data_IF_218030591620
#
_entry.id   IF_218030591620
#
_cell.length_a   1.000
_cell.length_b   1.000
_cell.length_c   1.000
_cell.angle_alpha   90.00
_cell.angle_beta   90.00
_cell.angle_gamma   90.00
#
_symmetry.space_group_name_H-M   'P 1'
#
loop_
_entity.id
_entity.type
_entity.pdbx_description
1 polymer ?
#
# COMPACT_ATOMS: atom_id res chain seq x y z
N UNK A 1 16.65 19.32 17.41
CA UNK A 1 16.87 18.27 16.39
C UNK A 1 16.92 19.49 15.32
N UNK A 2 17.84 19.38 14.29
CA UNK A 2 17.99 20.17 13.37
C UNK A 2 16.90 20.17 12.54
N UNK A 3 16.33 21.03 11.44
CA UNK A 3 15.21 20.89 10.34
C UNK A 3 15.67 19.72 9.42
N UNK A 4 17.22 19.62 8.90
CA UNK A 4 17.58 17.91 7.99
C UNK A 4 17.24 17.16 8.84
N UNK A 5 17.30 16.59 10.32
CA UNK A 5 17.52 15.70 11.04
C UNK A 5 16.00 15.27 10.85
N UNK A 6 14.83 16.27 11.06
CA UNK A 6 13.44 15.94 11.08
C UNK A 6 13.21 15.40 9.38
N UNK A 7 13.27 16.01 8.70
CA UNK A 7 13.39 15.59 7.06
C UNK A 7 13.94 14.29 6.82
N UNK A 8 15.07 13.85 7.36
CA UNK A 8 15.75 11.95 6.91
C UNK A 8 14.82 11.48 7.55
N UNK A 9 14.40 12.17 9.13
CA UNK A 9 13.45 10.96 9.54
C UNK A 9 12.61 10.65 9.01
N UNK A 10 11.72 11.54 8.15
CA UNK A 10 9.96 11.88 7.76
C UNK A 10 10.69 10.64 5.98
N UNK A 11 11.79 10.87 5.48
CA UNK A 11 12.20 10.12 4.20
C UNK A 11 12.32 8.75 4.29
N UNK A 12 13.21 8.68 5.92
CA UNK A 12 13.15 7.02 5.74
C UNK A 12 11.92 6.00 6.75
N UNK A 13 11.66 6.63 7.45
CA UNK A 13 10.16 6.28 7.93
C UNK A 13 9.31 6.06 6.57
N UNK A 14 9.15 6.96 5.84
CA UNK A 14 8.29 6.57 4.36
C UNK A 14 8.73 5.19 3.81
N UNK A 15 10.00 5.65 3.47
CA UNK A 15 10.85 4.88 2.50
C UNK A 15 10.80 3.04 3.10
N UNK A 16 10.87 2.97 4.36
CA UNK A 16 10.35 1.74 5.06
C UNK A 16 9.12 1.23 4.93
N UNK A 17 8.59 1.85 5.18
CA UNK A 17 7.01 1.86 4.98
C UNK A 17 6.60 1.21 3.50
N UNK A 18 7.17 2.10 2.43
CA UNK A 18 6.95 1.47 1.33
C UNK A 18 7.44 0.61 0.65
N UNK A 19 8.91 0.19 1.10
CA UNK A 19 9.61 -1.35 1.47
C UNK A 19 8.71 -2.23 1.51
N UNK A 20 8.05 -2.03 3.25
CA UNK A 20 7.27 -2.94 3.71
C UNK A 20 6.05 -3.48 3.03
N UNK A 21 5.65 -2.60 2.55
CA UNK A 21 3.87 -2.60 1.48
C UNK A 21 4.27 -3.25 0.54
N UNK A 22 5.43 -2.85 -0.66
CA UNK A 22 5.57 -3.13 -1.68
C UNK A 22 6.45 -4.81 -1.84
N UNK A 23 7.46 -5.07 -0.47
CA UNK A 23 7.53 -6.39 -0.62
C UNK A 23 6.66 -7.05 -0.05
N UNK A 24 5.74 -6.90 1.03
CA UNK A 24 4.93 -7.96 1.36
C UNK A 24 3.77 -8.34 0.18
N UNK A 25 3.05 -7.06 -0.70
CA UNK A 25 2.53 -7.06 -2.33
C UNK A 25 3.12 -8.45 -2.98
N UNK A 26 4.38 -7.95 -3.45
CA UNK A 26 5.30 -8.81 -4.42
C UNK A 26 5.34 -10.05 -3.48
N UNK A 27 5.25 -10.16 -2.51
CA UNK A 27 5.75 -12.30 -1.99
C UNK A 27 4.21 -12.36 -2.03
N UNK A 28 2.98 -12.00 -1.49
CA UNK A 28 1.82 -12.36 -1.63
C UNK A 28 1.28 -12.59 -2.73
N UNK A 29 1.30 -11.84 -3.47
CA UNK A 29 0.74 -12.08 -4.83
C UNK A 29 1.64 -12.87 -5.93
N UNK A 30 3.42 -12.47 -5.62
CA UNK A 30 3.93 -13.89 -6.32
C UNK A 30 3.81 -15.15 -5.86
N UNK A 31 3.89 -15.46 -4.49
CA UNK A 31 3.09 -16.78 -4.21
C UNK A 31 1.94 -17.24 -4.86
N UNK A 32 1.01 -16.63 -5.01
CA UNK A 32 -0.43 -16.73 -5.42
C UNK A 32 -0.14 -17.08 -7.44
N UNK A 33 0.54 -16.13 -7.69
CA UNK A 33 1.01 -16.07 -9.34
C UNK A 33 1.52 -17.87 -9.97
N UNK A 34 2.55 -17.85 -8.39
CA UNK A 34 3.67 -18.97 -8.77
C UNK A 34 2.67 -20.35 -8.51
N UNK A 35 1.60 -20.21 -7.66
CA UNK A 35 0.54 -21.20 -7.89
C UNK A 35 -0.34 -21.62 -8.94
N UNK A 36 -0.20 -20.87 -9.70
CA UNK A 36 -1.56 -20.61 -10.86
C UNK A 36 -2.52 -20.28 -10.93
N UNK A 37 -2.72 -19.32 -9.47
CA UNK A 37 -4.13 -18.73 -9.34
C UNK A 37 -3.94 -17.11 -10.01
N UNK A 38 -5.32 -16.86 -10.26
CA UNK A 38 -5.31 -15.68 -11.10
C UNK A 38 -6.72 -15.07 -10.08
N UNK A 39 -6.77 -13.86 -10.79
CA UNK A 39 -8.00 -13.32 -10.40
C UNK A 39 -9.40 -13.75 -11.21
N UNK A 40 -9.08 -14.04 -12.80
CA UNK A 40 -10.10 -13.80 -13.48
C UNK A 40 -10.96 -15.81 -12.93
N UNK A 41 -10.49 -16.34 -12.07
CA UNK A 41 -10.86 -17.45 -11.23
C UNK A 41 -12.32 -17.20 -10.41
N UNK A 42 -12.25 -15.62 -9.99
CA UNK A 42 -13.48 -15.27 -8.75
C UNK A 42 -14.39 -15.55 -9.64
N UNK A 43 -15.42 -15.70 -9.27
CA UNK A 43 -16.93 -15.28 -10.31
C UNK A 43 -17.95 -13.86 -8.84
N UNK A 44 -18.70 -13.19 -9.72
CA UNK A 44 -19.73 -12.45 -9.36
C UNK A 44 -19.13 -11.49 -7.88
N UNK A 45 -19.87 -11.42 -7.30
CA UNK A 45 -19.19 -10.35 -5.74
C UNK A 45 -17.62 -10.40 -5.65
N UNK A 46 -17.03 -11.92 -5.56
CA UNK A 46 -16.08 -12.18 -5.12
C UNK A 46 -14.85 -11.06 -6.05
N UNK A 47 -15.04 -11.37 -6.82
CA UNK A 47 -13.74 -10.84 -8.54
C UNK A 47 -14.26 -9.23 -8.01
N UNK A 48 -15.15 -8.48 -7.56
CA UNK A 48 -15.48 -7.05 -7.21
C UNK A 48 -14.77 -6.58 -6.45
N UNK A 49 -14.51 -7.44 -4.89
CA UNK A 49 -13.89 -7.60 -3.69
C UNK A 49 -12.60 -8.06 -3.65
N UNK A 50 -12.12 -8.45 -4.50
CA UNK A 50 -10.64 -8.28 -4.87
C UNK A 50 -9.89 -7.54 -5.72
N UNK A 51 -10.81 -7.10 -6.70
CA UNK A 51 -10.30 -6.05 -7.57
C UNK A 51 -10.61 -4.40 -6.72
N UNK A 52 -11.29 -3.92 -5.57
CA UNK A 52 -11.45 -2.79 -4.73
C UNK A 52 -10.28 -3.21 -3.73
N UNK A 53 -9.72 -4.42 -3.67
CA UNK A 53 -9.53 -4.35 -2.77
C UNK A 53 -8.02 -4.59 -2.78
N UNK A 54 -7.75 -4.78 -4.44
CA UNK A 54 -6.18 -4.77 -5.06
C UNK A 54 -6.27 -3.01 -5.54
N UNK A 55 -7.17 -2.17 -5.60
CA UNK A 55 -6.83 -1.12 -6.21
C UNK A 55 -6.85 -0.39 -4.67
N UNK A 56 -7.48 -0.28 -4.11
CA UNK A 56 -7.10 0.13 -2.21
C UNK A 56 -5.49 0.12 -2.32
N UNK A 57 -4.72 -1.70 -2.08
CA UNK A 57 -3.52 -1.40 -1.94
C UNK A 57 -2.54 -1.03 -2.78
N UNK A 58 -2.79 -0.86 -3.89
CA UNK A 58 -1.90 -0.01 -5.10
C UNK A 58 -1.65 1.65 -5.07
N UNK A 59 -3.48 1.52 -4.52
CA UNK A 59 -3.35 3.50 -4.05
C UNK A 59 -2.20 4.17 -2.68
N UNK A 60 -2.76 2.62 -1.49
CA UNK A 60 -1.84 2.95 -0.70
C UNK A 60 0.18 2.50 -0.57
N UNK A 61 0.35 1.82 -1.44
CA UNK A 61 1.65 1.70 -2.16
C UNK A 61 2.28 3.06 -2.79
N UNK A 62 1.08 3.62 -3.35
CA UNK A 62 1.84 5.14 -3.75
C UNK A 62 1.90 6.07 -3.23
N UNK A 63 0.84 6.34 -2.35
CA UNK A 63 0.79 7.29 -0.68
C UNK A 63 2.00 7.23 -0.55
N UNK A 64 2.18 5.91 0.49
CA UNK A 64 3.42 5.15 1.22
C UNK A 64 5.13 5.76 0.58
N UNK A 65 5.06 5.48 -0.93
CA UNK A 65 5.86 6.01 -1.80
C UNK A 65 6.11 7.30 -1.97
N UNK A 66 5.14 8.34 -2.37
CA UNK A 66 4.92 9.60 -2.18
C UNK A 66 4.88 10.38 -0.76
N UNK A 67 4.94 9.89 0.21
CA UNK A 67 5.58 10.49 0.99
C UNK A 67 7.03 9.92 1.89
N UNK A 68 7.47 8.98 1.50
CA UNK A 68 9.24 9.19 1.56
C UNK A 68 9.82 10.08 0.74
N UNK A 69 9.13 10.02 -0.91
CA UNK A 69 10.08 11.25 -1.65
C UNK A 69 10.74 12.58 -0.58
N UNK A 70 11.86 13.17 -1.32
CA UNK A 70 12.42 14.43 -0.59
C UNK A 70 11.53 15.67 -1.50
N UNK A 71 10.53 15.80 -2.05
CA UNK A 71 10.10 16.50 -2.31
C UNK A 71 9.19 17.31 -1.57
N UNK A 72 9.73 18.88 -2.22
CA UNK A 72 8.83 19.82 -1.13
C UNK A 72 8.32 21.32 -2.10
N UNK A 73 7.47 21.12 -2.37
CA UNK A 73 6.38 21.63 -3.58
C UNK A 73 5.90 22.91 -2.43
N UNK A 74 6.25 22.70 -1.48
CA UNK A 74 5.16 23.78 -0.45
C UNK A 74 5.82 23.90 0.86
N UNK A 75 5.76 24.36 1.68
CA UNK A 75 6.73 25.14 2.72
C UNK A 75 6.71 24.32 3.43
N UNK A 76 7.54 23.61 4.51
CA UNK A 76 8.03 22.63 5.52
C UNK A 76 6.68 22.23 6.35
N UNK A 77 5.90 23.37 7.15
CA UNK A 77 4.77 22.53 7.80
C UNK A 77 3.94 22.44 6.89
N UNK A 78 3.60 22.42 5.49
CA UNK A 78 2.17 22.22 4.89
C UNK A 78 2.88 20.52 4.36
N UNK A 79 4.01 20.11 3.84
CA UNK A 79 4.56 19.63 3.68
C UNK A 79 4.55 18.32 4.62
N UNK A 80 4.96 18.56 5.34
CA UNK A 80 5.12 17.89 7.00
C UNK A 80 3.42 17.38 7.11
N UNK A 81 2.58 18.01 7.01
CA UNK A 81 1.21 17.64 7.47
C UNK A 81 0.49 16.78 5.81
N UNK A 82 0.55 17.18 4.99
CA UNK A 82 0.64 16.37 3.94
C UNK A 82 0.54 14.82 3.95
N UNK A 83 2.56 14.72 4.16
CA UNK A 83 2.88 13.30 4.57
C UNK A 83 2.85 12.92 5.52
N UNK A 84 2.55 12.98 6.07
CA UNK A 84 1.45 12.46 7.72
C UNK A 84 0.09 12.22 7.46
N UNK A 85 -0.32 13.16 6.42
CA UNK A 85 -2.00 12.20 6.02
C UNK A 85 -1.95 11.21 5.45
N UNK A 86 -1.00 11.16 4.08
CA UNK A 86 -1.05 10.74 3.56
C UNK A 86 -0.32 9.04 3.69
N UNK A 87 0.37 9.51 4.82
CA UNK A 87 1.04 7.92 5.81
C UNK A 87 -0.36 7.55 5.96
N UNK A 88 -1.21 7.99 7.15
CA UNK A 88 -2.49 7.55 7.59
C UNK A 88 -2.90 6.98 6.67
N UNK A 89 -3.65 7.97 5.58
CA UNK A 89 -4.46 7.43 5.05
C UNK A 89 -4.05 5.94 3.96
N UNK A 90 -2.81 6.05 3.50
CA UNK A 90 -1.91 5.00 3.10
C UNK A 90 -1.86 3.75 3.83
N UNK A 91 -1.45 3.36 5.21
CA UNK A 91 -1.42 2.53 5.74
C UNK A 91 -3.13 1.92 6.04
N UNK A 92 -4.09 2.84 6.09
CA UNK A 92 -5.16 2.60 6.28
C UNK A 92 -5.82 1.83 4.88
N UNK A 93 -5.61 2.04 3.53
CA UNK A 93 -5.74 1.87 2.67
C UNK A 93 -5.34 0.32 2.54
N UNK A 94 -4.11 0.19 2.89
CA UNK A 94 -3.06 -1.01 3.18
C UNK A 94 -4.34 -2.11 4.00
N UNK A 95 -4.21 -2.13 5.13
CA UNK A 95 -4.71 -3.17 6.14
C UNK A 95 -5.96 -2.90 5.12
N UNK A 96 -7.16 -2.43 5.17
CA UNK A 96 -8.61 -2.40 4.50
C UNK A 96 -8.43 -3.44 2.71
N UNK A 97 -7.83 -2.98 2.20
CA UNK A 97 -7.34 -3.32 1.08
C UNK A 97 -6.65 -4.76 0.69
N UNK A 98 -5.65 -4.92 1.55
CA UNK A 98 -4.80 -6.06 1.62
C UNK A 98 -6.05 -7.28 2.15
N UNK A 99 -6.80 -6.34 3.69
CA UNK A 99 -7.58 -7.69 4.44
C UNK A 99 -8.39 -8.42 3.01
N UNK A 100 -9.56 -7.09 2.50
CA UNK A 100 -10.61 -7.73 1.57
C UNK A 100 -9.82 -8.19 0.10
N UNK A 101 -8.65 -8.02 -0.31
CA UNK A 101 -7.93 -9.13 -1.48
C UNK A 101 -7.58 -10.26 -0.82
N UNK A 102 -7.06 -10.60 0.48
CA UNK A 102 -6.47 -11.76 0.80
C UNK A 102 -7.96 -12.29 1.38
N UNK A 103 -8.93 -11.59 1.72
CA UNK A 103 -10.60 -13.00 2.01
C UNK A 103 -10.86 -12.97 0.87
N UNK A 104 -10.73 -12.21 -0.24
CA UNK A 104 -11.37 -12.41 -1.69
C UNK A 104 -10.46 -13.92 -1.87
N UNK A 105 -9.55 -13.91 -1.46
CA UNK A 105 -8.60 -15.16 -2.33
C UNK A 105 -9.15 -16.41 -1.90
N UNK A 106 -9.42 -16.17 -0.08
CA UNK A 106 -9.52 -17.46 0.93
C UNK A 106 -11.26 -18.07 0.29
N UNK A 107 -12.09 -17.06 0.21
CA UNK A 107 -13.75 -17.28 -0.37
C UNK A 107 -13.44 -17.98 -2.05
N UNK A 108 -12.43 -17.71 -2.14
CA UNK A 108 -11.73 -17.81 -3.84
C UNK A 108 -12.06 -19.57 -3.81
N UNK A 109 -12.14 -19.92 -5.27
CA UNK A 109 -12.22 -21.74 -5.44
C UNK A 109 -11.11 -22.24 -4.75
N UNK A 110 -10.65 -23.50 -4.26
CA UNK A 110 -9.32 -24.05 -3.72
C UNK A 110 -9.13 -24.77 -5.51
N UNK A 111 -7.96 -24.69 -5.74
CA UNK A 111 -7.19 -25.15 -7.21
C UNK A 111 -7.26 -27.02 -6.69
#
# INVERSE_FOLDING_TARGET
>A
MTPEQNLQRIMWTGTIWFIGAAGSVALALGLLLASGWRPAVLAGGIAVLWWVGAALTALSIGLMGWSGCPILEVSVPIADRNKTRTMQIGTLFYIVGGAAALFAVLLGPAH
#
